data_IF_958761000489
#
_entry.id   IF_958761000489
#
_cell.length_a   1.000
_cell.length_b   1.000
_cell.length_c   1.000
_cell.angle_alpha   90.00
_cell.angle_beta   90.00
_cell.angle_gamma   90.00
#
_symmetry.space_group_name_H-M   'P 1'
#
loop_
_entity.id
_entity.type
_entity.pdbx_description
1 polymer ?
#
# COMPACT_ATOMS: atom_id res chain seq x y z
N UNK A 1 34.29 23.51 5.41
CA UNK A 1 33.46 23.94 4.37
C UNK A 1 32.32 23.45 4.99
N UNK A 2 31.17 24.38 5.65
CA UNK A 2 30.05 24.44 6.22
C UNK A 2 28.99 23.88 5.51
N UNK A 3 28.52 22.85 5.38
CA UNK A 3 27.36 22.84 4.41
C UNK A 3 25.94 23.13 5.03
N UNK A 4 25.68 24.46 4.85
CA UNK A 4 24.33 25.11 5.27
C UNK A 4 22.97 24.15 4.45
N UNK A 5 22.48 23.76 4.81
CA UNK A 5 21.14 23.22 4.13
C UNK A 5 20.57 23.90 4.13
N UNK A 6 19.68 23.88 2.35
CA UNK A 6 19.31 25.60 1.80
C UNK A 6 17.78 25.25 2.42
N UNK A 7 16.95 26.03 2.70
CA UNK A 7 15.56 26.51 2.89
C UNK A 7 14.90 25.24 1.46
N UNK A 8 13.61 24.47 1.72
CA UNK A 8 12.88 23.67 1.48
C UNK A 8 11.48 23.73 2.17
N UNK A 9 10.66 23.16 0.94
CA UNK A 9 9.41 22.65 1.19
C UNK A 9 9.12 21.68 0.80
N UNK A 10 8.79 20.36 2.29
CA UNK A 10 8.75 18.92 1.49
C UNK A 10 7.28 18.18 1.81
N UNK A 11 6.65 17.72 0.57
CA UNK A 11 5.51 17.37 0.98
C UNK A 11 6.02 15.92 0.69
N UNK A 12 5.18 14.60 1.67
CA UNK A 12 4.99 12.78 0.98
C UNK A 12 3.88 13.28 1.87
N UNK A 13 2.32 13.31 0.85
CA UNK A 13 1.26 12.91 0.76
C UNK A 13 0.39 11.25 1.07
N UNK A 14 2.01 10.64 0.74
CA UNK A 14 1.59 9.05 0.93
C UNK A 14 0.82 8.68 2.27
N UNK A 15 0.03 8.45 2.51
CA UNK A 15 -0.60 7.50 3.88
C UNK A 15 0.39 6.20 3.86
N UNK A 16 1.04 6.48 5.15
CA UNK A 16 1.71 4.85 5.54
C UNK A 16 1.14 4.01 6.47
N UNK A 17 0.60 2.98 5.82
CA UNK A 17 -0.03 1.92 6.88
C UNK A 17 0.86 0.56 7.17
N UNK A 18 1.74 1.06 8.52
CA UNK A 18 2.80 0.25 8.47
C UNK A 18 2.35 -0.95 10.03
N UNK A 19 2.79 -2.11 9.73
CA UNK A 19 2.63 -2.53 11.08
C UNK A 19 2.01 -4.42 10.65
N UNK A 20 2.51 -5.18 11.68
CA UNK A 20 1.76 -6.80 11.41
C UNK A 20 0.21 -6.70 10.73
N UNK A 21 -0.13 -7.23 9.90
CA UNK A 21 -1.30 -7.51 9.58
C UNK A 21 -2.11 -6.13 9.16
N UNK A 22 -1.41 -5.18 8.88
CA UNK A 22 -2.01 -3.90 8.07
C UNK A 22 -2.72 -3.98 6.92
N UNK A 23 -2.76 -4.92 6.46
CA UNK A 23 -2.74 -5.78 4.94
C UNK A 23 -4.50 -5.29 4.95
N UNK A 24 -5.49 -5.81 5.77
CA UNK A 24 -6.59 -5.49 6.37
C UNK A 24 -7.58 -4.00 5.95
N UNK A 25 -6.24 -2.99 6.52
CA UNK A 25 -6.73 -2.02 6.14
C UNK A 25 -7.20 -1.33 4.82
N UNK A 26 -6.35 -2.12 3.79
CA UNK A 26 -7.16 -1.77 2.23
C UNK A 26 -8.68 -1.61 1.70
N UNK A 27 -9.44 -1.97 3.36
CA UNK A 27 -10.61 -1.66 2.22
C UNK A 27 -11.22 -0.78 3.18
N UNK A 28 -10.74 -0.38 3.90
CA UNK A 28 -10.89 1.39 4.34
C UNK A 28 -10.45 2.58 3.94
N UNK A 29 -9.57 2.49 3.05
CA UNK A 29 -8.38 3.29 1.87
C UNK A 29 -9.17 2.92 0.43
N UNK A 30 -9.99 1.98 -0.23
CA UNK A 30 -10.15 2.44 -1.70
C UNK A 30 -11.50 2.22 -1.47
N UNK A 31 -12.51 2.95 -2.19
CA UNK A 31 -13.95 3.05 -2.67
C UNK A 31 -14.37 1.62 -2.59
N UNK A 32 -15.42 1.77 -2.29
CA UNK A 32 -16.23 0.48 -2.39
C UNK A 32 -17.05 -0.31 -3.42
N UNK A 33 -16.87 0.98 -4.40
CA UNK A 33 -17.36 0.70 -5.69
C UNK A 33 -16.57 0.11 -6.90
N UNK A 34 -15.29 0.61 -6.46
CA UNK A 34 -13.81 0.48 -7.52
C UNK A 34 -13.78 -0.50 -7.94
N UNK A 35 -13.62 -0.93 -9.36
CA UNK A 35 -12.70 -2.01 -9.75
C UNK A 35 -11.61 -2.18 -9.42
N UNK A 36 -10.78 -2.92 -9.19
CA UNK A 36 -9.11 -3.14 -8.57
C UNK A 36 -8.86 -4.41 -9.11
N UNK A 37 -7.32 -3.44 -10.48
CA UNK A 37 -6.28 -4.55 -11.23
C UNK A 37 -5.33 -4.47 -9.94
N UNK A 38 -5.12 -5.07 -9.37
CA UNK A 38 -4.13 -6.47 -8.61
C UNK A 38 -2.58 -6.62 -9.53
N UNK A 39 -1.74 -5.64 -9.47
CA UNK A 39 -0.99 -5.97 -10.39
C UNK A 39 0.49 -6.64 -9.40
N UNK A 40 1.23 -8.02 -9.91
CA UNK A 40 1.88 -8.15 -9.03
C UNK A 40 3.31 -8.83 -10.14
N UNK A 41 4.33 -9.11 -9.49
CA UNK A 41 5.40 -9.27 -10.67
C UNK A 41 5.54 -10.95 -10.59
N UNK A 42 6.81 -11.61 -10.39
CA UNK A 42 7.19 -13.03 -10.53
C UNK A 42 5.94 -14.46 -9.62
N UNK A 43 5.44 -14.27 -9.05
CA UNK A 43 4.67 -15.00 -8.23
C UNK A 43 5.03 -15.14 -6.99
N UNK A 44 6.19 -14.61 -6.24
CA UNK A 44 6.36 -14.56 -4.95
C UNK A 44 5.40 -14.28 -4.04
N UNK A 45 4.55 -13.34 -4.44
CA UNK A 45 2.98 -13.21 -3.12
C UNK A 45 1.98 -13.80 -3.38
N UNK A 46 2.33 -14.73 -4.23
CA UNK A 46 1.36 -15.77 -4.55
C UNK A 46 2.04 -17.04 -3.19
N UNK A 47 3.28 -17.34 -3.45
CA UNK A 47 3.73 -18.42 -2.21
C UNK A 47 3.81 -18.36 -1.33
N UNK A 48 4.05 -16.69 -0.62
CA UNK A 48 3.86 -16.28 0.83
C UNK A 48 2.34 -15.89 1.25
N UNK A 49 1.44 -15.92 0.28
CA UNK A 49 0.24 -15.87 0.68
C UNK A 49 -0.27 -14.06 0.64
N UNK A 50 0.36 -13.48 0.62
CA UNK A 50 0.12 -11.70 0.51
C UNK A 50 -0.89 -11.41 -0.69
N UNK A 51 -0.80 -12.08 -1.46
CA UNK A 51 -1.70 -12.24 -2.55
C UNK A 51 -3.11 -12.06 -2.47
N UNK A 52 -3.44 -13.54 -1.72
CA UNK A 52 -4.77 -13.93 -1.10
C UNK A 52 -5.24 -13.17 -0.05
N UNK A 53 -3.87 -12.72 0.94
CA UNK A 53 -4.31 -11.32 1.76
C UNK A 53 -5.47 -9.80 1.23
N UNK A 54 -4.30 -9.93 0.24
CA UNK A 54 -5.32 -8.39 -0.08
C UNK A 54 -6.11 -8.87 -1.19
N UNK A 55 -6.13 -9.78 -1.64
CA UNK A 55 -7.83 -10.19 -2.58
C UNK A 55 -8.68 -10.58 -1.26
N UNK A 56 -8.66 -11.00 -0.43
CA UNK A 56 -9.28 -10.77 0.74
C UNK A 56 -9.89 -9.48 1.48
N UNK A 57 -8.78 -8.98 1.59
CA UNK A 57 -9.04 -7.62 2.24
C UNK A 57 -10.00 -6.38 1.18
N UNK A 58 -9.80 -6.86 -0.18
CA UNK A 58 -10.26 -6.01 -1.21
C UNK A 58 -12.06 -6.54 -1.33
N UNK A 59 -12.12 -7.22 -0.74
CA UNK A 59 -13.48 -8.32 -0.38
C UNK A 59 -14.58 -8.13 -1.87
N UNK A 60 -15.61 -7.79 -1.98
CA UNK A 60 -16.61 -8.06 -4.10
C UNK A 60 -16.71 -7.01 -4.39
N UNK A 61 -15.48 -6.49 -4.33
CA UNK A 61 -15.00 -4.94 -5.58
C UNK A 61 -15.01 -5.15 -6.49
#
# INVERSE_FOLDING_TARGET
>A
MTHEIQNFTFQNPTKILFGRNRIEDIDNEIPKDAKVLVLYGGGSVKKNGAFDRAVKALGNR
#
